data_IF_772357008273
#
_entry.id   IF_772357008273
#
_cell.length_a   1.000
_cell.length_b   1.000
_cell.length_c   1.000
_cell.angle_alpha   90.00
_cell.angle_beta   90.00
_cell.angle_gamma   90.00
#
_symmetry.space_group_name_H-M   'P 1'
#
loop_
_entity.id
_entity.type
_entity.pdbx_description
1 polymer ?
#
# COMPACT_ATOMS: atom_id res chain seq x y z
N UNK A 1 4.58 -15.37 -32.49
CA UNK A 1 5.80 -15.83 -31.76
C UNK A 1 6.13 -15.42 -30.60
N UNK A 2 6.43 -16.84 -30.46
CA UNK A 2 6.69 -16.59 -28.36
C UNK A 2 7.97 -15.94 -28.05
N UNK A 3 8.06 -15.12 -26.86
CA UNK A 3 9.19 -14.07 -26.46
C UNK A 3 10.74 -14.71 -26.98
N UNK A 4 10.76 -16.11 -26.63
CA UNK A 4 12.13 -16.08 -26.58
C UNK A 4 12.42 -16.75 -27.91
N UNK A 5 11.83 -16.93 -29.32
CA UNK A 5 11.80 -17.21 -30.61
C UNK A 5 12.35 -15.27 -31.18
N UNK A 6 11.40 -14.77 -30.22
CA UNK A 6 11.84 -12.85 -30.69
C UNK A 6 13.10 -12.52 -29.97
N UNK A 7 13.59 -12.82 -29.14
CA UNK A 7 15.03 -13.38 -28.77
C UNK A 7 15.84 -13.46 -29.36
N UNK A 8 15.69 -14.92 -29.57
CA UNK A 8 16.89 -15.59 -30.59
C UNK A 8 16.54 -14.69 -32.26
N UNK A 9 15.55 -14.23 -32.85
CA UNK A 9 16.02 -13.33 -34.22
C UNK A 9 16.73 -12.38 -33.63
N UNK A 10 16.25 -11.61 -32.84
CA UNK A 10 17.09 -10.21 -32.08
C UNK A 10 18.34 -9.96 -32.05
N UNK A 11 18.37 -11.52 -31.45
CA UNK A 11 20.02 -11.42 -31.09
C UNK A 11 20.73 -12.10 -32.39
N UNK A 12 20.38 -12.68 -33.15
CA UNK A 12 20.86 -13.16 -34.35
C UNK A 12 21.48 -12.12 -35.00
N UNK A 13 20.01 -11.14 -35.34
CA UNK A 13 20.57 -9.71 -36.53
C UNK A 13 21.25 -8.69 -35.41
N UNK A 14 21.53 -8.67 -34.15
CA UNK A 14 22.46 -7.94 -33.69
C UNK A 14 24.16 -8.62 -34.29
N UNK A 15 24.31 -9.64 -33.71
CA UNK A 15 25.88 -10.16 -33.79
C UNK A 15 26.38 -10.20 -33.06
N UNK A 16 25.95 -9.39 -31.46
CA UNK A 16 26.75 -9.14 -30.74
C UNK A 16 25.51 -9.49 -29.34
N UNK A 17 26.85 -9.34 -27.71
CA UNK A 17 25.58 -9.75 -26.79
C UNK A 17 24.51 -8.81 -26.54
N UNK A 18 23.45 -8.57 -26.17
CA UNK A 18 22.70 -7.32 -26.26
C UNK A 18 22.37 -7.66 -24.30
N UNK A 19 22.28 -6.13 -24.00
CA UNK A 19 21.41 -5.92 -22.72
C UNK A 19 19.38 -6.29 -22.82
N UNK A 20 19.05 -7.22 -21.81
CA UNK A 20 17.91 -7.37 -21.83
C UNK A 20 16.70 -6.57 -22.28
N UNK A 21 16.80 -4.82 -21.77
CA UNK A 21 16.04 -3.69 -22.28
C UNK A 21 16.28 -3.62 -23.60
N UNK A 22 17.16 -3.57 -24.22
CA UNK A 22 17.75 -3.63 -25.91
C UNK A 22 17.24 -4.87 -26.37
N UNK A 23 17.60 -6.03 -26.01
CA UNK A 23 16.48 -6.81 -27.11
C UNK A 23 14.85 -6.57 -26.87
N UNK A 24 14.39 -6.18 -25.71
CA UNK A 24 13.00 -6.14 -25.56
C UNK A 24 12.17 -4.80 -26.83
N UNK A 25 13.34 -4.34 -26.33
CA UNK A 25 13.13 -2.81 -27.22
C UNK A 25 12.99 -2.84 -29.06
N UNK A 26 13.92 -4.13 -29.48
CA UNK A 26 14.14 -4.06 -30.36
C UNK A 26 12.97 -5.37 -30.73
N UNK A 27 12.26 -6.18 -30.30
CA UNK A 27 11.12 -6.93 -30.37
C UNK A 27 10.23 -6.40 -30.30
N UNK A 28 9.70 -5.51 -29.63
CA UNK A 28 8.92 -4.39 -30.05
C UNK A 28 8.68 -3.88 -31.49
N UNK A 29 9.53 -2.67 -31.82
CA UNK A 29 9.69 -2.49 -32.80
C UNK A 29 9.94 -3.20 -33.90
N UNK A 30 10.15 -4.32 -34.11
CA UNK A 30 9.92 -5.26 -35.13
C UNK A 30 8.15 -6.16 -34.83
N UNK A 31 7.30 -5.91 -34.02
CA UNK A 31 5.98 -6.71 -34.17
C UNK A 31 6.48 -7.83 -33.79
N UNK A 32 7.74 -8.22 -33.19
CA UNK A 32 7.81 -9.86 -32.91
C UNK A 32 7.23 -10.34 -32.06
N UNK A 33 7.11 -9.72 -31.19
CA UNK A 33 6.14 -10.45 -29.92
C UNK A 33 5.44 -9.49 -29.32
N UNK A 34 3.93 -9.70 -29.47
CA UNK A 34 3.02 -8.85 -28.64
C UNK A 34 2.55 -9.02 -26.77
N UNK A 35 2.59 -7.67 -26.47
CA UNK A 35 2.50 -8.14 -24.77
C UNK A 35 1.76 -7.11 -24.21
N UNK A 36 0.51 -7.51 -23.16
CA UNK A 36 -0.31 -6.35 -22.85
C UNK A 36 0.60 -6.31 -21.13
N UNK A 37 1.51 -6.76 -20.60
CA UNK A 37 2.18 -6.15 -19.32
C UNK A 37 2.74 -4.69 -19.48
N UNK A 38 2.60 -4.35 -18.28
CA UNK A 38 3.38 -2.85 -18.28
C UNK A 38 5.20 -3.04 -17.82
N UNK A 39 5.77 -3.78 -17.99
CA UNK A 39 7.05 -4.64 -17.70
C UNK A 39 7.39 -4.97 -18.74
N UNK A 40 7.54 -5.34 -20.35
CA UNK A 40 8.03 -6.41 -20.93
C UNK A 40 9.30 -6.81 -20.85
N UNK A 41 10.11 -6.17 -20.29
CA UNK A 41 11.47 -6.26 -20.50
C UNK A 41 11.94 -6.99 -19.00
N UNK A 42 11.26 -6.78 -18.11
CA UNK A 42 11.46 -7.64 -17.40
C UNK A 42 10.94 -8.96 -17.27
N UNK A 43 10.14 -9.52 -18.56
CA UNK A 43 9.08 -10.28 -18.74
C UNK A 43 10.17 -11.21 -19.46
N UNK A 44 10.98 -10.70 -20.56
CA UNK A 44 12.31 -11.10 -21.33
C UNK A 44 13.56 -11.46 -20.72
N UNK A 45 13.47 -10.71 -20.01
CA UNK A 45 14.90 -11.33 -18.91
C UNK A 45 14.45 -12.60 -18.13
N UNK A 46 13.45 -12.60 -17.53
CA UNK A 46 13.07 -13.77 -16.39
C UNK A 46 13.08 -14.84 -17.74
N UNK A 47 12.19 -14.64 -18.96
CA UNK A 47 11.97 -15.61 -19.72
C UNK A 47 13.77 -16.33 -20.08
N UNK A 48 14.34 -15.50 -20.73
CA UNK A 48 16.02 -16.06 -21.05
C UNK A 48 16.45 -16.68 -19.87
N UNK A 49 16.63 -15.83 -18.68
CA UNK A 49 17.40 -16.14 -17.50
C UNK A 49 17.12 -17.99 -17.23
N UNK A 50 15.51 -18.41 -17.14
CA UNK A 50 14.89 -19.70 -17.03
C UNK A 50 15.33 -20.48 -17.87
N UNK A 51 15.15 -19.92 -19.80
CA UNK A 51 15.19 -20.97 -20.45
C UNK A 51 16.94 -21.18 -20.24
N UNK A 52 17.68 -20.48 -19.96
CA UNK A 52 19.23 -20.47 -19.70
C UNK A 52 19.59 -21.97 -18.80
N UNK A 53 18.74 -21.06 -17.42
CA UNK A 53 18.87 -22.38 -16.03
C UNK A 53 18.23 -23.33 -16.21
N UNK A 54 17.20 -23.94 -17.43
CA UNK A 54 16.55 -24.96 -16.89
C UNK A 54 17.66 -26.09 -17.96
N UNK A 55 18.09 -25.44 -19.09
CA UNK A 55 18.40 -26.43 -20.18
C UNK A 55 19.92 -26.22 -20.34
N UNK A 56 20.45 -25.48 -19.54
CA UNK A 56 21.78 -25.28 -19.06
C UNK A 56 22.60 -25.47 -20.59
N UNK A 57 23.70 -25.83 -20.71
CA UNK A 57 24.46 -26.18 -21.92
C UNK A 57 23.75 -25.91 -23.35
N UNK A 58 22.62 -26.64 -23.26
CA UNK A 58 21.41 -27.01 -24.36
C UNK A 58 20.64 -25.61 -24.88
N UNK A 59 20.42 -24.68 -23.95
CA UNK A 59 19.45 -23.52 -23.80
C UNK A 59 20.44 -23.00 -24.96
N UNK A 60 20.18 -22.05 -26.34
CA UNK A 60 20.45 -21.62 -27.17
C UNK A 60 20.92 -20.47 -26.95
N UNK A 61 20.70 -19.80 -25.56
CA UNK A 61 21.21 -18.48 -25.21
C UNK A 61 22.01 -18.65 -23.92
N UNK A 62 22.85 -17.67 -23.96
CA UNK A 62 23.89 -17.94 -22.56
C UNK A 62 24.51 -16.47 -22.07
N UNK A 63 24.92 -16.03 -20.52
CA UNK A 63 24.69 -14.98 -20.04
C UNK A 63 26.12 -14.44 -20.48
N UNK A 64 26.30 -13.57 -20.44
CA UNK A 64 27.97 -12.58 -21.33
C UNK A 64 28.20 -11.74 -20.15
N UNK A 65 27.25 -11.27 -18.85
CA UNK A 65 27.18 -10.29 -18.02
C UNK A 65 26.16 -9.92 -17.29
N UNK A 66 26.29 -9.37 -16.07
CA UNK A 66 24.51 -9.03 -15.56
C UNK A 66 23.88 -8.39 -16.78
N UNK A 67 22.62 -9.23 -16.95
CA UNK A 67 21.32 -8.29 -17.94
C UNK A 67 21.94 -8.64 -18.85
N UNK A 68 23.03 -9.03 -19.71
CA UNK A 68 23.57 -9.19 -21.12
C UNK A 68 23.36 -11.13 -21.41
N UNK A 69 22.51 -11.22 -22.89
CA UNK A 69 22.43 -12.14 -23.47
C UNK A 69 22.87 -11.89 -24.75
N UNK A 70 23.63 -14.07 -25.20
CA UNK A 70 24.42 -13.74 -26.20
C UNK A 70 23.26 -15.15 -27.10
N UNK A 71 23.74 -15.15 -28.42
CA UNK A 71 23.29 -16.52 -28.53
C UNK A 71 24.57 -17.86 -27.85
N UNK A 72 24.68 -19.23 -28.27
CA UNK A 72 25.36 -19.83 -27.63
C UNK A 72 26.77 -20.47 -28.83
N UNK A 73 25.74 -20.48 -29.75
CA UNK A 73 26.52 -21.13 -30.98
C UNK A 73 28.13 -19.95 -31.38
N UNK A 74 27.49 -18.80 -30.70
CA UNK A 74 29.17 -18.09 -30.65
C UNK A 74 29.84 -17.79 -29.75
N UNK A 75 30.25 -18.92 -28.78
CA UNK A 75 31.20 -19.47 -28.34
C UNK A 75 31.91 -18.19 -27.58
N UNK A 76 31.08 -17.61 -27.07
CA UNK A 76 31.50 -16.52 -26.25
C UNK A 76 31.66 -17.18 -24.37
N UNK A 77 32.78 -16.36 -23.78
CA UNK A 77 32.63 -16.66 -22.13
C UNK A 77 31.44 -16.32 -21.52
N UNK A 78 30.71 -17.73 -21.37
CA UNK A 78 29.75 -17.23 -20.27
C UNK A 78 30.15 -17.14 -19.13
N UNK A 79 29.42 -15.66 -18.45
CA UNK A 79 29.13 -15.27 -17.15
C UNK A 79 28.82 -16.65 -16.52
N UNK A 80 29.65 -16.93 -15.63
CA UNK A 80 29.52 -18.00 -14.59
C UNK A 80 29.06 -16.71 -13.37
N UNK A 81 28.30 -16.93 -13.08
CA UNK A 81 28.33 -16.59 -11.40
C UNK A 81 29.09 -17.32 -10.87
N UNK A 82 29.97 -16.59 -10.26
CA UNK A 82 31.00 -17.43 -9.07
C UNK A 82 29.89 -17.62 -8.11
N UNK A 83 29.37 -18.88 -7.91
CA UNK A 83 29.08 -20.06 -7.27
C UNK A 83 30.39 -19.89 -5.88
N UNK A 84 30.50 -19.37 -5.28
CA UNK A 84 30.95 -19.95 -3.85
C UNK A 84 30.33 -21.27 -3.77
N UNK A 85 31.19 -22.25 -3.30
CA UNK A 85 31.20 -23.61 -3.78
C UNK A 85 29.34 -23.89 -2.78
N UNK A 86 29.17 -25.10 -3.15
CA UNK A 86 28.13 -25.69 -2.50
C UNK A 86 27.72 -25.82 -1.06
N UNK A 87 27.51 -24.64 0.04
CA UNK A 87 26.34 -24.54 1.09
C UNK A 87 25.74 -25.83 0.60
N UNK A 88 25.55 -27.08 1.48
CA UNK A 88 24.21 -27.57 1.49
C UNK A 88 23.62 -26.83 2.66
N UNK A 89 22.08 -26.40 2.28
CA UNK A 89 21.92 -25.92 3.29
C UNK A 89 21.06 -24.21 2.57
N UNK A 90 21.07 -23.80 1.18
CA UNK A 90 20.50 -22.55 1.45
C UNK A 90 19.02 -22.49 2.01
N UNK A 91 19.10 -22.01 3.33
CA UNK A 91 17.43 -22.49 4.02
C UNK A 91 17.35 -21.22 3.21
N UNK A 92 15.83 -21.87 2.34
CA UNK A 92 14.45 -20.88 2.00
C UNK A 92 14.70 -19.57 3.12
N UNK A 93 14.33 -18.55 2.21
CA UNK A 93 14.47 -17.04 3.36
C UNK A 93 12.75 -17.33 3.79
N UNK A 94 12.72 -16.82 4.99
CA UNK A 94 11.13 -15.96 6.00
C UNK A 94 10.93 -15.28 4.57
N UNK A 95 9.35 -14.94 4.57
CA UNK A 95 8.46 -14.22 3.91
C UNK A 95 9.56 -12.69 4.43
N UNK A 96 9.32 -12.90 5.11
CA UNK A 96 10.51 -10.64 5.73
C UNK A 96 11.39 -11.01 5.16
N UNK A 97 12.44 -12.00 5.64
CA UNK A 97 13.17 -11.57 4.79
C UNK A 97 13.75 -11.41 3.52
N UNK A 98 12.66 -12.22 2.76
CA UNK A 98 13.03 -12.34 1.42
C UNK A 98 12.26 -10.87 1.48
N UNK A 99 11.16 -10.29 1.57
CA UNK A 99 10.90 -8.92 1.22
C UNK A 99 11.92 -8.03 1.62
N UNK A 100 13.00 -8.06 2.42
CA UNK A 100 13.92 -7.18 2.37
C UNK A 100 14.91 -7.36 1.99
N UNK A 101 15.45 -8.65 1.38
CA UNK A 101 16.28 -8.48 0.18
C UNK A 101 15.80 -7.72 -0.93
N UNK A 102 14.26 -8.27 -1.36
CA UNK A 102 13.86 -7.37 -2.37
C UNK A 102 13.68 -6.07 -2.98
N UNK A 103 13.28 -5.38 -1.42
CA UNK A 103 13.23 -3.75 -1.31
C UNK A 103 14.41 -3.12 -1.52
N UNK A 104 15.53 -4.07 -0.38
CA UNK A 104 17.19 -3.65 -0.27
C UNK A 104 17.84 -3.43 -1.48
N UNK A 105 17.68 -4.71 -2.64
CA UNK A 105 18.35 -4.45 -3.86
C UNK A 105 17.33 -4.34 -5.18
N UNK A 106 15.96 -3.81 -5.22
CA UNK A 106 15.67 -3.76 -6.11
C UNK A 106 14.36 -2.68 -6.04
N UNK A 107 14.33 -1.89 -4.74
CA UNK A 107 13.32 -1.07 -4.54
C UNK A 107 14.61 0.22 -5.10
N UNK A 108 15.45 0.60 -5.04
CA UNK A 108 15.90 1.71 -5.01
C UNK A 108 15.98 2.94 -4.29
N UNK A 109 15.50 2.39 -3.17
CA UNK A 109 15.20 3.14 -1.87
C UNK A 109 13.73 3.88 -1.98
N UNK A 110 12.73 3.24 -2.77
CA UNK A 110 11.65 3.39 -3.08
C UNK A 110 10.16 2.49 -2.02
N UNK A 111 9.36 2.87 -1.51
CA UNK A 111 8.38 2.28 -1.03
C UNK A 111 7.33 1.26 -2.34
N UNK A 112 7.95 0.33 -2.16
CA UNK A 112 7.02 -0.85 -3.03
C UNK A 112 5.50 -1.87 -2.49
N UNK A 113 4.86 -1.69 -3.51
CA UNK A 113 3.63 -2.08 -3.00
C UNK A 113 3.26 -3.66 -2.37
N UNK A 114 2.75 -4.66 -1.35
CA UNK A 114 3.51 -5.59 -1.47
C UNK A 114 2.77 -6.26 -2.11
N UNK A 115 2.23 -6.80 -3.17
CA UNK A 115 1.90 -7.08 -4.18
C UNK A 115 3.49 -7.20 -5.34
N UNK A 116 3.68 -6.11 -5.74
CA UNK A 116 4.96 -5.92 -6.14
C UNK A 116 6.21 -6.63 -5.89
N UNK A 117 6.46 -6.80 -4.10
CA UNK A 117 7.64 -7.36 -3.26
C UNK A 117 7.49 -8.54 -3.75
N UNK A 118 5.67 -9.43 -3.63
CA UNK A 118 5.76 -10.98 -3.69
C UNK A 118 5.97 -11.37 -5.15
N UNK A 119 5.40 -10.17 -5.96
CA UNK A 119 6.62 -11.35 -7.51
C UNK A 119 7.42 -11.04 -7.64
N UNK A 120 8.23 -9.96 -7.14
CA UNK A 120 9.80 -9.95 -7.02
C UNK A 120 10.47 -11.25 -5.98
N UNK A 121 9.76 -11.47 -5.19
CA UNK A 121 10.49 -12.85 -3.99
C UNK A 121 9.94 -14.42 -5.26
N UNK A 122 8.91 -14.23 -5.57
CA UNK A 122 8.53 -15.82 -7.05
C UNK A 122 9.74 -16.01 -7.38
N UNK A 123 10.00 -14.78 -8.34
CA UNK A 123 10.55 -14.36 -9.51
C UNK A 123 12.03 -14.69 -9.00
N UNK A 124 12.73 -14.56 -8.06
CA UNK A 124 14.33 -14.68 -7.53
C UNK A 124 13.66 -16.16 -6.88
N UNK A 125 12.84 -17.06 -6.79
CA UNK A 125 12.81 -18.16 -5.89
C UNK A 125 13.16 -18.33 -4.85
N UNK A 126 12.81 -16.82 -3.92
CA UNK A 126 13.78 -16.38 -2.82
C UNK A 126 13.04 -17.65 -1.53
N UNK A 127 11.55 -17.87 -1.64
CA UNK A 127 10.49 -18.55 -0.72
C UNK A 127 10.24 -20.03 -1.31
N UNK A 128 9.55 -20.50 -0.85
CA UNK A 128 8.55 -21.79 -1.05
C UNK A 128 7.56 -21.23 -0.51
N UNK A 129 6.05 -21.37 -0.95
CA UNK A 129 4.68 -21.06 -0.80
C UNK A 129 4.03 -22.34 -1.49
N UNK A 130 3.09 -22.56 -0.20
CA UNK A 130 2.18 -23.86 -0.39
C UNK A 130 0.72 -22.92 -0.64
N UNK A 131 0.68 -21.90 -0.20
CA UNK A 131 -0.50 -21.63 0.21
C UNK A 131 -1.18 -20.75 -0.87
N UNK A 132 -2.70 -20.57 -1.43
CA UNK A 132 -3.65 -19.80 -2.42
C UNK A 132 -3.19 -18.30 -2.44
N UNK A 133 -3.02 -17.52 -1.85
CA UNK A 133 -3.00 -16.25 -1.11
C UNK A 133 -1.06 -15.78 -1.20
N UNK A 134 -0.12 -15.99 -1.36
CA UNK A 134 0.86 -15.59 -0.69
C UNK A 134 1.24 -14.23 -0.91
N UNK A 135 0.66 -13.19 -1.33
CA UNK A 135 0.47 -11.60 -1.47
C UNK A 135 0.30 -11.22 -0.06
N UNK A 136 -1.07 -11.55 0.36
CA UNK A 136 -1.65 -11.37 1.66
C UNK A 136 -0.85 -11.95 2.66
N UNK A 137 -0.46 -13.17 2.75
CA UNK A 137 -0.05 -14.14 3.34
C UNK A 137 1.59 -12.95 3.82
N UNK A 138 2.61 -12.37 2.96
CA UNK A 138 3.39 -11.58 3.01
C UNK A 138 3.00 -10.18 4.13
N UNK A 139 2.00 -10.03 3.57
CA UNK A 139 1.65 -8.57 3.63
C UNK A 139 1.48 -8.50 5.10
N UNK A 140 0.58 -9.96 6.09
CA UNK A 140 0.51 -10.04 7.23
C UNK A 140 1.65 -10.43 8.20
N UNK A 141 2.19 -10.84 7.47
CA UNK A 141 3.52 -11.32 8.04
C UNK A 141 4.82 -9.78 8.38
N UNK A 142 4.32 -9.25 7.41
CA UNK A 142 5.19 -7.84 7.79
C UNK A 142 4.59 -6.90 8.70
N UNK A 143 3.48 -6.85 8.64
CA UNK A 143 2.13 -5.42 9.18
C UNK A 143 2.65 -6.49 11.15
N UNK A 144 3.06 -7.89 11.16
CA UNK A 144 2.79 -8.95 12.03
C UNK A 144 4.16 -8.16 12.87
N UNK A 145 4.87 -8.87 12.01
CA UNK A 145 6.60 -7.92 12.13
C UNK A 145 7.12 -6.60 12.99
N UNK A 146 6.20 -5.56 11.99
CA UNK A 146 6.24 -4.00 12.63
C UNK A 146 5.44 -4.12 14.05
N UNK A 147 4.36 -4.66 14.23
CA UNK A 147 3.34 -4.43 15.45
C UNK A 147 4.46 -5.26 16.71
N UNK A 148 4.82 -6.57 16.42
CA UNK A 148 5.78 -6.98 17.41
C UNK A 148 6.95 -6.56 18.02
N UNK A 149 7.55 -5.81 17.15
CA UNK A 149 9.06 -4.61 17.19
C UNK A 149 8.90 -3.56 18.01
N UNK A 150 7.76 -2.76 17.37
CA UNK A 150 6.70 -1.61 18.33
C UNK A 150 6.98 -1.80 19.77
N UNK A 151 5.96 -2.82 19.56
CA UNK A 151 5.64 -3.63 21.20
C UNK A 151 6.81 -3.36 22.13
N UNK A 152 8.09 -3.56 21.74
CA UNK A 152 9.54 -4.29 22.05
C UNK A 152 10.28 -3.24 22.75
N UNK A 153 10.12 -1.63 21.93
CA UNK A 153 10.90 -0.77 21.93
C UNK A 153 11.82 -0.66 20.78
N UNK A 154 11.78 -2.10 19.91
CA UNK A 154 12.76 -2.42 19.13
C UNK A 154 12.75 -1.13 18.14
N UNK A 155 13.24 -1.36 17.41
CA UNK A 155 13.18 -0.31 15.59
C UNK A 155 13.00 -1.59 14.59
N UNK A 156 11.27 -1.52 14.03
CA UNK A 156 11.21 -2.36 13.08
C UNK A 156 11.59 -2.06 12.12
N UNK A 157 12.17 -3.28 11.00
CA UNK A 157 13.19 -2.86 9.70
C UNK A 157 12.01 -2.68 8.77
N UNK A 158 10.57 -2.69 8.56
CA UNK A 158 9.85 -2.31 8.09
C UNK A 158 9.09 -1.26 8.16
N UNK A 159 8.47 0.08 7.76
CA UNK A 159 7.74 1.00 7.44
C UNK A 159 6.52 0.44 6.70
N UNK A 160 5.85 1.09 7.06
CA UNK A 160 4.45 1.03 6.11
C UNK A 160 3.96 2.74 5.49
N UNK A 161 3.69 2.55 4.41
CA UNK A 161 3.48 4.35 3.73
C UNK A 161 2.23 4.24 3.79
N UNK A 162 1.02 3.17 3.95
CA UNK A 162 -0.81 3.44 3.34
C UNK A 162 -0.61 2.62 2.29
N UNK A 163 -1.77 2.42 1.98
CA UNK A 163 -2.06 1.30 0.65
C UNK A 163 -1.35 0.24 0.52
N UNK A 164 -1.16 -0.54 1.25
CA UNK A 164 -0.18 -1.74 0.99
C UNK A 164 1.26 -1.53 0.61
N UNK A 165 1.38 -0.21 0.66
CA UNK A 165 3.15 0.42 0.32
C UNK A 165 4.33 -0.16 1.79
N UNK A 166 5.20 -0.71 1.33
CA UNK A 166 6.29 -0.68 2.27
C UNK A 166 7.37 -0.64 1.93
N UNK A 167 8.45 0.00 2.73
CA UNK A 167 9.85 0.27 2.69
C UNK A 167 10.55 -0.34 3.51
N UNK A 168 11.84 0.32 3.32
CA UNK A 168 12.65 -0.26 5.09
C UNK A 168 12.96 0.89 5.69
N UNK A 169 13.35 0.54 6.54
CA UNK A 169 13.33 1.65 7.73
C UNK A 169 14.99 2.24 7.39
N UNK A 170 15.89 1.54 7.49
CA UNK A 170 16.96 2.47 6.82
C UNK A 170 16.75 2.95 5.79
N UNK A 171 16.46 3.01 4.64
CA UNK A 171 15.84 3.86 3.70
C UNK A 171 15.51 5.75 4.81
N UNK A 172 14.80 5.51 5.94
CA UNK A 172 14.14 6.52 6.73
C UNK A 172 15.30 7.67 6.73
N UNK A 173 15.55 8.66 6.24
CA UNK A 173 16.19 10.03 5.85
C UNK A 173 16.58 9.96 4.07
N UNK A 174 16.20 9.31 3.23
CA UNK A 174 17.04 9.62 1.88
C UNK A 174 15.82 9.18 0.94
N UNK A 175 15.55 9.59 -0.18
CA UNK A 175 14.27 9.50 -1.18
C UNK A 175 13.00 10.59 -1.10
N UNK A 176 12.09 10.62 -2.14
CA UNK A 176 10.97 11.58 -2.40
C UNK A 176 9.80 10.91 -1.41
N UNK A 177 9.93 9.75 -1.16
CA UNK A 177 8.47 9.10 -0.80
C UNK A 177 8.25 9.17 1.05
N UNK A 178 9.55 8.99 1.17
CA UNK A 178 10.09 9.22 2.37
C UNK A 178 9.68 10.88 3.12
N UNK A 179 10.67 11.91 2.20
CA UNK A 179 9.90 12.91 2.33
C UNK A 179 8.52 13.61 2.44
N UNK A 180 7.94 13.02 1.43
CA UNK A 180 5.79 12.55 0.84
C UNK A 180 5.72 12.49 2.53
N UNK A 181 6.28 11.35 2.83
CA UNK A 181 5.31 10.76 4.19
C UNK A 181 5.34 11.62 5.45
N UNK A 182 6.92 11.41 5.61
CA UNK A 182 7.29 12.56 6.70
C UNK A 182 6.43 13.70 6.85
N UNK A 183 6.60 14.42 5.45
CA UNK A 183 5.58 15.54 5.23
C UNK A 183 4.16 15.39 5.77
N UNK A 184 3.42 14.31 5.50
CA UNK A 184 1.68 13.90 5.28
C UNK A 184 2.09 13.91 7.12
N UNK A 185 2.85 13.27 7.38
CA UNK A 185 2.57 12.82 9.09
C UNK A 185 2.65 14.17 9.52
N UNK A 186 3.51 14.99 9.21
CA UNK A 186 3.48 16.75 10.01
C UNK A 186 2.55 17.45 9.53
N UNK A 187 1.87 17.40 8.46
CA UNK A 187 0.47 17.87 8.12
C UNK A 187 -0.61 16.68 8.86
N UNK A 188 -0.59 15.90 8.95
CA UNK A 188 -1.78 15.05 10.18
C UNK A 188 -1.62 15.78 11.88
N UNK A 189 -0.41 15.64 12.01
CA UNK A 189 -0.69 16.23 13.70
C UNK A 189 -0.91 17.20 13.85
N UNK A 190 -0.37 18.71 12.72
CA UNK A 190 -0.88 20.15 12.48
C UNK A 190 -2.23 20.10 12.66
N UNK A 191 -3.02 19.22 11.39
CA UNK A 191 -4.10 19.28 11.59
C UNK A 191 -4.83 18.76 12.68
N UNK A 192 -4.50 17.58 13.31
CA UNK A 192 -4.86 17.22 14.73
C UNK A 192 -5.23 18.44 15.86
N UNK A 193 -3.87 18.99 15.63
CA UNK A 193 -3.79 19.90 16.54
C UNK A 193 -4.77 21.39 16.23
N UNK A 194 -4.87 21.58 14.44
CA UNK A 194 -5.93 22.67 14.39
C UNK A 194 -7.78 22.33 14.88
N UNK A 195 -7.93 20.99 15.07
CA UNK A 195 -8.97 20.46 15.45
C UNK A 195 -9.33 20.54 16.84
N UNK A 196 -8.34 20.82 17.13
CA UNK A 196 -8.37 20.66 18.89
C UNK A 196 -8.24 22.22 19.77
N UNK A 197 -8.21 22.97 18.75
CA UNK A 197 -8.02 24.53 18.78
C UNK A 197 -9.36 25.09 18.52
N UNK A 198 -10.28 24.38 17.35
CA UNK A 198 -11.38 25.13 17.54
C UNK A 198 -12.46 25.09 19.07
N UNK A 199 -13.91 26.00 18.42
CA UNK A 199 -14.20 25.98 19.47
C UNK A 199 -15.24 24.91 18.93
N UNK A 200 -16.27 24.73 20.11
CA UNK A 200 -17.05 23.02 19.98
C UNK A 200 -18.27 23.17 18.70
N UNK A 201 -18.39 24.65 18.37
CA UNK A 201 -19.46 24.58 17.17
C UNK A 201 -19.10 24.90 15.97
N UNK A 202 -18.16 25.46 15.71
CA UNK A 202 -16.74 25.22 14.54
C UNK A 202 -16.45 23.92 13.98
N UNK A 203 -15.67 22.87 15.23
CA UNK A 203 -16.27 21.73 14.75
C UNK A 203 -17.32 20.85 14.65
N UNK A 204 -18.08 20.76 15.66
CA UNK A 204 -19.86 20.67 14.52
C UNK A 204 -19.91 20.76 13.57
N UNK A 205 -19.86 22.24 13.29
CA UNK A 205 -19.88 22.89 11.65
C UNK A 205 -18.96 22.02 10.63
N UNK A 206 -17.56 22.03 10.85
CA UNK A 206 -16.61 20.93 10.26
C UNK A 206 -17.32 19.82 9.89
N UNK A 207 -17.69 18.51 11.16
CA UNK A 207 -18.02 17.53 11.07
C UNK A 207 -19.13 17.31 10.45
N UNK A 208 -20.25 18.14 10.29
CA UNK A 208 -21.56 18.21 9.57
C UNK A 208 -21.24 18.54 8.09
N UNK A 209 -20.07 19.39 7.48
CA UNK A 209 -19.37 19.14 6.21
C UNK A 209 -18.89 18.15 5.73
N UNK A 210 -17.84 17.42 6.76
CA UNK A 210 -17.83 16.00 6.10
C UNK A 210 -18.53 15.19 5.94
N UNK A 211 -19.93 14.95 7.06
CA UNK A 211 -20.83 14.25 6.84
C UNK A 211 -21.28 14.24 5.15
N UNK A 212 -21.50 16.01 4.57
CA UNK A 212 -22.62 15.71 3.68
C UNK A 212 -20.93 15.52 2.57
N UNK A 213 -20.33 15.53 2.45
CA UNK A 213 -19.47 14.95 1.44
C UNK A 213 -19.05 13.73 1.85
N UNK A 214 -19.61 13.17 2.35
CA UNK A 214 -19.67 11.14 2.73
C UNK A 214 -20.70 10.93 1.80
N UNK A 215 -22.01 11.43 1.68
CA UNK A 215 -23.06 11.56 1.29
C UNK A 215 -24.43 10.97 2.14
N UNK A 216 -24.41 12.14 3.05
CA UNK A 216 -25.07 11.86 3.99
C UNK A 216 -26.21 12.95 3.75
N UNK A 217 -27.62 12.63 3.55
CA UNK A 217 -28.69 13.34 2.76
C UNK A 217 -29.32 13.79 4.10
N UNK A 218 -30.32 14.85 3.91
CA UNK A 218 -31.29 15.78 5.01
C UNK A 218 -30.47 15.39 6.00
N UNK A 219 -28.96 16.44 6.58
CA UNK A 219 -28.56 16.65 7.54
C UNK A 219 -29.14 17.76 8.06
N UNK A 220 -30.19 17.69 9.09
CA UNK A 220 -30.62 18.32 10.07
C UNK A 220 -29.76 18.96 11.41
N UNK A 221 -29.13 19.50 11.16
CA UNK A 221 -28.19 19.59 12.49
C UNK A 221 -29.39 20.50 13.54
N UNK A 222 -29.11 19.64 14.84
CA UNK A 222 -30.19 19.76 15.74
C UNK A 222 -29.90 20.92 16.74
N UNK A 223 -30.90 21.44 16.95
CA UNK A 223 -30.87 23.00 18.10
C UNK A 223 -30.59 22.08 19.64
N UNK A 224 -29.62 22.45 20.14
CA UNK A 224 -29.28 22.01 21.46
C UNK A 224 -29.93 22.27 22.14
N UNK A 225 -31.15 21.63 22.77
CA UNK A 225 -31.40 21.29 23.76
C UNK A 225 -32.64 19.64 24.17
N UNK A 226 -32.44 18.99 24.59
CA UNK A 226 -33.12 17.45 24.87
C UNK A 226 -32.78 16.29 24.70
N UNK A 227 -31.96 16.33 23.54
CA UNK A 227 -31.46 15.40 22.17
C UNK A 227 -30.59 14.14 23.24
N UNK A 228 -30.37 14.24 23.85
CA UNK A 228 -29.67 13.31 24.53
C UNK A 228 -27.98 13.77 24.38
N UNK A 229 -27.43 14.79 23.64
CA UNK A 229 -26.24 15.37 22.93
C UNK A 229 -26.02 15.06 21.33
N UNK A 230 -27.16 14.79 20.31
CA UNK A 230 -27.18 14.89 18.96
C UNK A 230 -26.97 15.81 18.66
N UNK A 231 -25.67 15.71 17.36
CA UNK A 231 -25.62 16.97 16.98
C UNK A 231 -25.94 16.99 15.37
N UNK A 232 -25.63 15.88 14.71
CA UNK A 232 -26.40 15.57 13.47
C UNK A 232 -27.34 14.48 13.22
N UNK A 233 -28.39 14.58 12.61
CA UNK A 233 -29.45 13.51 12.05
C UNK A 233 -29.47 13.38 10.67
N UNK A 234 -29.28 12.16 9.80
CA UNK A 234 -29.36 12.36 8.53
C UNK A 234 -29.08 10.93 8.14
N UNK A 235 -29.39 11.12 6.49
CA UNK A 235 -29.07 9.34 5.91
C UNK A 235 -28.32 9.40 5.37
N UNK A 236 -27.57 8.04 5.88
CA UNK A 236 -26.36 7.95 4.78
C UNK A 236 -26.55 6.93 3.58
N UNK A 237 -26.62 7.31 2.45
CA UNK A 237 -27.13 6.92 1.13
C UNK A 237 -25.97 5.99 0.17
N UNK A 238 -25.62 4.89 0.20
CA UNK A 238 -24.86 3.97 -0.36
C UNK A 238 -25.16 3.58 -2.26
N UNK A 239 -24.18 4.19 -2.82
CA UNK A 239 -24.78 3.33 -4.29
C UNK A 239 -26.21 4.06 -4.39
N UNK A 240 -26.95 5.05 -4.01
CA UNK A 240 -27.86 5.49 -4.78
C UNK A 240 -29.00 4.31 -4.13
N UNK A 241 -29.08 3.45 -3.21
CA UNK A 241 -30.14 2.68 -2.86
C UNK A 241 -30.02 1.94 -1.53
N UNK A 242 -29.11 2.01 -0.62
CA UNK A 242 -28.82 1.57 0.53
C UNK A 242 -28.95 2.89 1.69
N UNK A 243 -29.59 2.73 2.20
CA UNK A 243 -30.07 3.86 3.45
C UNK A 243 -30.17 3.67 4.70
N UNK A 244 -29.16 4.33 5.49
CA UNK A 244 -28.70 4.43 6.89
C UNK A 244 -29.13 5.96 7.56
N UNK A 245 -30.44 5.47 9.01
CA UNK A 245 -30.15 6.82 9.54
C UNK A 245 -29.65 6.68 11.02
N UNK A 246 -28.68 7.98 10.55
CA UNK A 246 -27.99 7.59 11.76
C UNK A 246 -27.78 9.19 12.27
N UNK A 247 -27.88 9.07 14.17
CA UNK A 247 -27.46 10.12 14.79
C UNK A 247 -26.04 10.10 15.04
N UNK A 248 -25.12 11.08 15.47
CA UNK A 248 -23.92 11.60 15.10
C UNK A 248 -23.60 12.32 16.06
N UNK A 249 -22.97 12.24 17.17
CA UNK A 249 -22.60 13.03 18.17
C UNK A 249 -21.10 13.17 17.74
N UNK A 250 -20.53 14.61 17.65
CA UNK A 250 -19.18 15.55 17.25
C UNK A 250 -19.10 16.14 18.93
N UNK A 251 -17.79 15.56 19.48
CA UNK A 251 -17.60 16.17 20.86
C UNK A 251 -15.64 16.41 20.51
N UNK A 252 -15.69 18.01 20.95
CA UNK A 252 -14.24 17.88 21.09
C UNK A 252 -13.89 17.87 22.41
N UNK A 253 -13.10 16.80 22.33
CA UNK A 253 -12.63 16.17 23.76
C UNK A 253 -11.00 16.22 24.52
N UNK A 254 -10.74 16.50 25.22
CA UNK A 254 -9.00 16.48 25.53
C UNK A 254 -8.80 15.04 25.92
N UNK A 255 -9.30 14.01 26.47
CA UNK A 255 -9.20 12.77 27.10
C UNK A 255 -9.83 12.11 26.20
N UNK A 256 -9.77 10.52 26.30
CA UNK A 256 -10.24 9.59 26.16
C UNK A 256 -11.70 9.27 26.14
N UNK A 257 -12.80 9.14 25.55
CA UNK A 257 -14.52 8.84 25.57
C UNK A 257 -14.22 7.49 26.23
N UNK A 258 -15.49 7.50 27.53
CA UNK A 258 -16.02 6.33 28.16
C UNK A 258 -17.21 6.16 28.05
N UNK A 259 -17.39 4.51 28.39
CA UNK A 259 -18.69 3.89 28.02
C UNK A 259 -19.96 4.81 28.27
N UNK A 260 -19.95 5.87 29.47
CA UNK A 260 -21.33 6.43 29.51
C UNK A 260 -21.54 7.28 28.45
N UNK A 261 -20.88 7.72 27.68
CA UNK A 261 -21.39 8.67 26.66
C UNK A 261 -21.40 7.85 25.41
N UNK A 262 -20.86 6.67 25.16
CA UNK A 262 -21.52 5.46 24.29
C UNK A 262 -22.81 5.21 24.79
N UNK A 263 -23.16 5.14 26.60
CA UNK A 263 -24.54 4.64 26.42
C UNK A 263 -25.76 5.60 26.41
N UNK A 264 -24.75 7.38 26.31
CA UNK A 264 -26.22 8.40 26.50
C UNK A 264 -26.23 8.30 25.01
N UNK A 265 -25.52 8.51 23.88
CA UNK A 265 -25.59 8.12 23.05
C UNK A 265 -26.72 6.99 21.97
N UNK A 266 -26.21 6.15 22.86
CA UNK A 266 -27.55 4.79 22.41
C UNK A 266 -29.01 5.16 22.81
N UNK A 267 -29.11 5.40 23.99
CA UNK A 267 -30.30 5.80 24.72
C UNK A 267 -31.26 6.77 24.08
N UNK A 268 -30.30 7.56 23.19
CA UNK A 268 -31.17 8.97 21.94
C UNK A 268 -31.57 7.86 21.15
N UNK A 269 -30.98 6.91 20.60
CA UNK A 269 -31.20 6.45 19.62
C UNK A 269 -32.87 6.32 19.08
N UNK A 270 -33.54 6.66 17.70
CA UNK A 270 -34.85 6.24 17.12
C UNK A 270 -34.77 4.82 16.69
N UNK A 271 -35.94 4.48 16.32
CA UNK A 271 -36.22 3.56 15.59
C UNK A 271 -35.27 2.86 14.59
N UNK A 272 -34.55 1.86 14.62
CA UNK A 272 -33.88 1.32 13.47
C UNK A 272 -32.74 3.03 12.65
N UNK A 273 -32.51 3.58 13.80
CA UNK A 273 -31.20 4.68 14.02
C UNK A 273 -30.03 3.55 14.56
N UNK A 274 -28.67 3.98 13.36
CA UNK A 274 -27.45 3.83 13.81
C UNK A 274 -26.74 5.11 15.08
N UNK A 275 -26.16 5.15 15.99
CA UNK A 275 -25.33 5.89 16.09
C UNK A 275 -23.79 6.09 15.87
N UNK A 276 -23.25 7.51 15.90
CA UNK A 276 -21.66 7.75 15.79
C UNK A 276 -21.16 8.35 16.62
N UNK A 277 -20.36 8.27 17.28
CA UNK A 277 -19.39 9.06 17.71
C UNK A 277 -17.97 9.80 17.25
N UNK A 278 -17.95 10.85 16.98
CA UNK A 278 -17.03 11.54 16.27
C UNK A 278 -16.29 12.43 17.59
N UNK A 279 -14.82 12.48 17.84
CA UNK A 279 -14.05 13.24 18.44
C UNK A 279 -12.72 13.65 18.06
N UNK A 280 -11.93 14.57 18.72
CA UNK A 280 -10.48 14.77 18.45
C UNK A 280 -9.47 14.28 18.88
N UNK A 281 -10.40 13.49 20.02
CA UNK A 281 -9.30 12.76 20.97
C UNK A 281 -9.21 11.21 20.98
N UNK A 282 -9.23 9.96 21.40
CA UNK A 282 -9.96 8.66 21.32
C UNK A 282 -10.28 7.95 22.12
N UNK A 283 -10.47 6.70 22.11
CA UNK A 283 -11.84 5.86 22.88
C UNK A 283 -11.14 4.88 23.94
N UNK A 284 -11.50 4.94 25.34
CA UNK A 284 -11.01 3.96 26.13
C UNK A 284 -11.34 2.76 25.84
N UNK A 285 -11.01 1.46 26.19
CA UNK A 285 -10.90 -0.14 25.95
C UNK A 285 -12.83 -0.09 26.31
N UNK A 286 -13.31 0.38 27.37
CA UNK A 286 -14.50 0.16 28.39
C UNK A 286 -14.99 0.73 26.97
N UNK A 287 -14.92 2.28 26.26
CA UNK A 287 -16.01 2.62 25.58
C UNK A 287 -16.38 1.64 24.28
N UNK A 288 -15.03 1.22 23.46
CA UNK A 288 -14.67 0.80 22.11
C UNK A 288 -15.77 -0.98 22.91
N UNK A 289 -15.79 -1.62 23.95
CA UNK A 289 -16.24 -2.76 24.40
C UNK A 289 -18.06 -2.23 24.44
N UNK A 290 -17.85 -1.24 25.09
CA UNK A 290 -19.69 -0.77 24.85
C UNK A 290 -20.32 -0.54 23.79
N UNK A 291 -19.27 0.08 22.74
CA UNK A 291 -19.80 0.22 21.12
C UNK A 291 -20.15 -0.77 20.22
N UNK A 292 -19.68 -2.18 20.59
CA UNK A 292 -19.43 -3.30 20.14
C UNK A 292 -20.31 -4.39 20.81
N UNK A 293 -21.16 -4.67 21.41
CA UNK A 293 -21.42 -4.37 22.61
C UNK A 293 -22.96 -5.34 21.59
N UNK A 294 -23.14 -7.20 21.45
CA UNK A 294 -24.25 -7.52 20.30
C UNK A 294 -25.18 -7.50 20.80
N UNK A 295 -25.48 -7.97 21.90
CA UNK A 295 -27.08 -7.15 22.47
C UNK A 295 -27.93 -5.86 22.41
N UNK A 296 -26.87 -4.95 21.61
CA UNK A 296 -27.32 -3.58 21.81
C UNK A 296 -27.23 -2.72 20.57
N UNK A 297 -27.92 -2.02 19.77
CA UNK A 297 -27.68 -1.09 19.05
C UNK A 297 -26.44 -0.34 18.46
N UNK A 298 -25.08 -0.90 17.42
CA UNK A 298 -24.16 -0.36 17.42
C UNK A 298 -23.69 1.13 17.32
N UNK A 299 -22.58 1.60 17.71
CA UNK A 299 -22.43 2.97 17.87
C UNK A 299 -21.10 2.66 17.16
N UNK A 300 -21.25 3.45 16.21
CA UNK A 300 -19.60 3.65 15.39
C UNK A 300 -18.88 4.63 15.97
N UNK A 301 -17.72 4.46 16.28
CA UNK A 301 -16.78 5.48 16.90
C UNK A 301 -15.56 5.77 15.53
N UNK A 302 -14.96 7.06 15.81
CA UNK A 302 -14.23 8.12 14.98
C UNK A 302 -13.38 8.62 15.86
N UNK A 303 -12.19 8.33 15.93
CA UNK A 303 -10.95 9.21 17.07
C UNK A 303 -10.58 9.95 15.77
N UNK A 304 -9.64 11.06 16.40
CA UNK A 304 -9.31 12.06 15.74
C UNK A 304 -8.11 11.82 14.95
N UNK A 305 -7.69 10.26 14.95
CA UNK A 305 -6.40 10.13 13.61
C UNK A 305 -7.56 9.89 12.13
N UNK A 306 -8.28 8.94 12.81
CA UNK A 306 -9.77 8.58 11.46
C UNK A 306 -10.35 9.79 10.92
N UNK A 307 -10.43 10.95 11.43
CA UNK A 307 -11.22 11.65 11.43
C UNK A 307 -10.35 12.92 10.74
N UNK A 308 -8.51 12.91 10.94
CA UNK A 308 -8.23 13.58 10.07
C UNK A 308 -7.74 12.96 8.79
N UNK A 309 -7.76 11.76 8.50
CA UNK A 309 -7.85 10.90 7.65
C UNK A 309 -8.75 11.06 6.26
N UNK A 310 -9.99 10.78 7.11
CA UNK A 310 -11.32 11.35 6.22
C UNK A 310 -10.57 12.71 5.28
N UNK A 311 -10.84 13.61 6.91
CA UNK A 311 -10.69 15.40 6.12
C UNK A 311 -9.66 15.63 4.64
N UNK A 312 -8.61 14.92 5.10
CA UNK A 312 -7.15 14.47 3.68
C UNK A 312 -7.98 14.06 2.89
N UNK A 313 -8.75 12.69 2.95
CA UNK A 313 -9.88 12.07 1.48
C UNK A 313 -10.34 12.73 0.81
N UNK A 314 -11.19 14.01 1.88
CA UNK A 314 -12.22 14.36 1.22
C UNK A 314 -11.38 16.24 0.61
N UNK A 315 -10.55 16.02 1.00
CA UNK A 315 -9.67 17.72 0.65
C UNK A 315 -10.25 18.35 1.60
N UNK A 316 -10.42 18.24 2.67
CA UNK A 316 -11.28 19.34 3.66
C UNK A 316 -10.21 19.82 4.12
N UNK A 317 -9.71 21.57 4.55
CA UNK A 317 -8.98 21.92 5.07
C UNK A 317 -7.81 21.12 4.77
N UNK A 318 -7.25 20.71 3.56
CA UNK A 318 -6.16 20.44 3.09
C UNK A 318 -6.06 20.77 1.43
N UNK A 319 -5.12 20.82 0.72
CA UNK A 319 -5.17 20.40 -0.85
C UNK A 319 -3.53 19.37 -0.83
N UNK A 320 -4.40 18.48 -1.84
CA UNK A 320 -3.54 17.57 -2.73
C UNK A 320 -2.75 18.64 -3.76
N UNK A 321 -1.21 18.04 -3.90
CA UNK A 321 -0.58 18.26 -5.05
C UNK A 321 -0.09 17.64 -5.84
N UNK A 322 -0.52 17.57 -7.09
CA UNK A 322 0.42 16.36 -7.94
C UNK A 322 1.43 16.93 -8.96
N UNK A 323 2.80 16.25 -8.83
CA UNK A 323 3.53 16.58 -9.62
C UNK A 323 3.73 15.81 -11.33
N UNK A 324 3.78 16.56 -12.69
CA UNK A 324 3.85 16.03 -13.77
C UNK A 324 5.44 15.23 -13.47
N UNK A 325 5.38 14.46 -13.90
CA UNK A 325 6.94 13.61 -14.26
C UNK A 325 7.14 13.66 -16.31
N UNK A 326 7.83 13.94 -16.50
CA UNK A 326 8.08 13.69 -17.74
C UNK A 326 9.47 13.24 -18.06
N UNK A 327 8.84 11.43 -18.71
CA UNK A 327 10.17 11.36 -18.86
C UNK A 327 10.80 11.18 -20.65
N UNK A 328 12.25 10.85 -20.32
CA UNK A 328 12.77 11.33 -21.79
C UNK A 328 12.33 9.37 -23.07
N UNK A 329 11.47 9.46 -23.50
CA UNK A 329 11.08 8.24 -24.40
C UNK A 329 11.53 8.69 -25.54
N UNK A 330 13.47 8.99 -25.77
CA UNK A 330 14.33 8.63 -27.03
C UNK A 330 14.49 7.01 -26.78
N UNK A 331 14.08 6.49 -28.44
CA UNK A 331 15.09 5.55 -28.53
C UNK A 331 16.93 6.34 -28.81
N UNK A 332 17.66 5.98 -28.02
CA UNK A 332 18.94 6.35 -28.80
C UNK A 332 19.23 5.39 -29.60
N UNK A 333 19.22 5.77 -30.93
CA UNK A 333 19.48 4.80 -32.40
C UNK A 333 21.24 4.21 -32.46
#
# INVERSE_FOLDING_TARGET
MNSLDAVFIVLQNAKEPLHYQEITKRILQQNLWITEGKTPDATINARVAVDIKRKGPVSRFQRTEPGYFALREWGLDEYQLVRTEPVEDTKKLSFTDAAEYVLDNLADKNPMHYRDIMEQILLLDLITTEGQTPEATLYSMILSEIKRQSSRNDSPRFVKFGDGMVGLRKWMGEGLAFQIDKHNRQIKKKLLGHLSSLTPSEFELLVGTLLTEMGFEETNVTKLSGDGGIDVRGTLVVGGVIRTQMAVQAKKWKHNISSPIIQQVRGSLGAHEQGMIITTSGFSKGAIGEAERADATPVALMDGEQLVDLLLQYQILSKRIAYELYYLDIDDE
#
